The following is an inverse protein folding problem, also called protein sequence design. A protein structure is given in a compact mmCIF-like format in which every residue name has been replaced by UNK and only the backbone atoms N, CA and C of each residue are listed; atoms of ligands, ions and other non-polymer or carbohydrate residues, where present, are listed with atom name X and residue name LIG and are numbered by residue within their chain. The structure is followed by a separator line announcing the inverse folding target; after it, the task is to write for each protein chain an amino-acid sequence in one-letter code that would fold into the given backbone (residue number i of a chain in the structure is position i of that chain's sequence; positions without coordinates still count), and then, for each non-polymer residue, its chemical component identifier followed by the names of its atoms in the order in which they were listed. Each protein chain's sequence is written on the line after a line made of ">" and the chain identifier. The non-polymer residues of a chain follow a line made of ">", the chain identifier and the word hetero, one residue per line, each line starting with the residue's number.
data_IF_371748672896
#
_entry.id   IF_371748672896
#
_cell.length_a   1.000
_cell.length_b   1.000
_cell.length_c   1.000
_cell.angle_alpha   90.00
_cell.angle_beta   90.00
_cell.angle_gamma   90.00
#
_symmetry.space_group_name_H-M   'P 1'
#
loop_
_entity.id
_entity.type
_entity.pdbx_description
1 polymer ?
#
# COMPACT_ATOMS: atom_id res chain seq x y z
N UNK A 1 -22.04 30.77 -20.72
CA UNK A 1 -21.51 28.98 -21.01
C UNK A 1 -19.89 29.66 -22.37
N UNK A 2 -19.01 29.51 -21.26
CA UNK A 2 -17.25 29.96 -21.63
C UNK A 2 -17.36 28.71 -22.31
N UNK A 3 -16.94 29.16 -23.73
CA UNK A 3 -16.74 27.85 -24.95
C UNK A 3 -15.23 27.49 -25.02
N UNK A 4 -14.42 27.81 -23.81
CA UNK A 4 -12.78 27.89 -23.49
C UNK A 4 -12.93 26.83 -23.40
N UNK A 5 -13.62 26.17 -22.28
CA UNK A 5 -13.01 24.85 -21.86
C UNK A 5 -14.33 24.07 -21.80
N UNK A 6 -14.64 22.70 -21.88
CA UNK A 6 -15.69 21.48 -22.23
C UNK A 6 -16.03 20.92 -20.95
N UNK A 7 -17.43 21.49 -20.03
CA UNK A 7 -17.49 21.02 -18.79
C UNK A 7 -17.04 19.45 -18.54
N UNK A 8 -15.85 19.77 -17.25
CA UNK A 8 -15.68 18.58 -16.89
C UNK A 8 -16.92 17.79 -15.43
N UNK A 9 -16.44 16.29 -15.85
CA UNK A 9 -17.81 15.36 -15.18
C UNK A 9 -17.41 14.97 -14.20
N UNK A 10 -17.92 14.43 -13.29
CA UNK A 10 -17.45 13.36 -11.95
C UNK A 10 -17.90 12.00 -12.69
N UNK A 11 -17.44 11.10 -12.73
CA UNK A 11 -17.93 9.49 -12.58
C UNK A 11 -17.27 8.57 -12.24
N UNK A 12 -17.85 7.64 -11.51
CA UNK A 12 -17.26 6.22 -10.82
C UNK A 12 -17.50 4.95 -11.64
N UNK A 13 -16.22 4.74 -12.22
CA UNK A 13 -16.32 3.58 -13.02
C UNK A 13 -15.52 2.06 -11.55
N UNK A 14 -16.76 1.37 -11.44
CA UNK A 14 -16.09 0.26 -11.43
C UNK A 14 -15.50 -1.28 -12.51
N UNK A 15 -14.56 -1.71 -11.76
CA UNK A 15 -13.78 -2.45 -12.77
C UNK A 15 -13.67 -3.94 -11.81
N UNK A 16 -13.60 -4.74 -12.55
CA UNK A 16 -13.61 -6.58 -12.41
C UNK A 16 -12.95 -7.28 -13.08
N UNK A 17 -11.83 -8.40 -12.73
CA UNK A 17 -11.16 -9.16 -13.78
C UNK A 17 -11.50 -10.58 -13.15
N UNK A 18 -11.40 -11.71 -13.32
CA UNK A 18 -11.26 -13.01 -13.11
C UNK A 18 -10.47 -13.93 -13.94
N UNK A 19 -9.60 -13.33 -15.08
CA UNK A 19 -8.55 -13.91 -15.78
C UNK A 19 -7.39 -13.44 -16.11
N UNK A 20 -6.69 -14.60 -16.18
CA UNK A 20 -5.40 -14.36 -16.52
C UNK A 20 -4.93 -13.47 -15.03
N UNK A 21 -3.72 -12.42 -15.59
CA UNK A 21 -3.07 -12.05 -14.66
C UNK A 21 -4.46 -10.11 -14.34
N UNK A 22 -5.04 -10.60 -13.53
CA UNK A 22 -6.33 -10.35 -13.24
C UNK A 22 -5.66 -8.62 -12.62
N UNK A 23 -4.22 -8.39 -12.06
CA UNK A 23 -3.89 -7.20 -11.47
C UNK A 23 -3.43 -6.15 -12.58
N UNK A 24 -3.20 -6.90 -13.56
CA UNK A 24 -2.01 -6.34 -14.73
C UNK A 24 -3.63 -6.15 -15.80
N UNK A 25 -4.16 -6.48 -15.36
CA UNK A 25 -5.82 -6.24 -16.59
C UNK A 25 -6.11 -4.82 -15.76
N UNK A 26 -6.30 -4.62 -14.71
CA UNK A 26 -7.09 -3.45 -13.94
C UNK A 26 -6.35 -2.26 -14.13
N UNK A 27 -4.57 -2.64 -13.57
CA UNK A 27 -3.84 -1.58 -14.51
C UNK A 27 -3.41 -1.12 -15.59
N UNK A 28 -3.73 -1.46 -17.10
CA UNK A 28 -3.75 -2.03 -18.22
C UNK A 28 -5.25 -0.78 -18.66
N UNK A 29 -6.23 -1.27 -18.08
CA UNK A 29 -7.51 -0.49 -18.13
C UNK A 29 -7.23 1.22 -17.31
N UNK A 30 -6.74 0.79 -16.45
CA UNK A 30 -6.23 2.73 -16.15
C UNK A 30 -5.61 3.31 -17.04
N UNK A 31 -4.31 2.86 -17.51
CA UNK A 31 -3.66 3.45 -18.48
C UNK A 31 -4.29 3.60 -19.83
N UNK A 32 -5.45 2.99 -19.83
CA UNK A 32 -6.30 3.56 -21.16
C UNK A 32 -7.30 4.20 -21.53
N UNK A 33 -7.48 4.53 -19.61
CA UNK A 33 -8.61 5.54 -19.43
C UNK A 33 -8.14 6.48 -19.30
N UNK A 34 -6.64 6.49 -19.13
CA UNK A 34 -5.69 8.07 -18.94
C UNK A 34 -5.24 8.45 -20.37
N UNK A 35 -5.29 7.14 -21.26
CA UNK A 35 -5.03 7.76 -22.77
C UNK A 35 -5.97 8.48 -23.24
N UNK A 36 -7.41 7.71 -22.97
CA UNK A 36 -8.71 8.10 -23.79
C UNK A 36 -9.10 9.49 -22.76
N UNK A 37 -7.82 10.37 -22.32
CA UNK A 37 -8.49 11.61 -21.81
C UNK A 37 -9.74 12.34 -20.29
N UNK A 38 -9.84 10.15 -20.21
CA UNK A 38 -10.69 10.22 -18.74
C UNK A 38 -9.54 10.43 -17.31
N UNK A 39 -9.51 11.38 -16.67
CA UNK A 39 -8.21 11.55 -15.51
C UNK A 39 -8.93 10.69 -14.34
N UNK A 40 -8.11 9.55 -14.19
CA UNK A 40 -8.35 9.00 -12.24
C UNK A 40 -8.19 9.80 -11.68
N UNK A 41 -9.23 10.32 -10.73
CA UNK A 41 -8.66 11.47 -9.45
C UNK A 41 -8.56 10.66 -8.45
N UNK A 42 -8.54 9.10 -8.17
CA UNK A 42 -8.20 8.19 -7.06
C UNK A 42 -8.86 7.16 -7.05
N UNK A 43 -8.63 5.96 -6.31
CA UNK A 43 -9.24 4.75 -6.44
C UNK A 43 -9.30 3.96 -5.24
N UNK A 44 -10.36 3.12 -4.68
CA UNK A 44 -10.51 2.52 -3.94
C UNK A 44 -9.43 1.49 -3.92
N UNK A 45 -9.21 0.59 -2.83
CA UNK A 45 -8.35 -1.08 -2.73
C UNK A 45 -8.97 -1.72 -3.64
N UNK A 46 -8.38 -2.52 -3.89
CA UNK A 46 -8.28 -3.92 -4.62
C UNK A 46 -9.32 -5.08 -3.81
N UNK A 47 -10.05 -5.84 -4.38
CA UNK A 47 -10.89 -6.57 -3.04
C UNK A 47 -10.93 -7.95 -4.07
N UNK A 48 -10.31 -8.95 -2.96
CA UNK A 48 -10.80 -10.09 -3.71
C UNK A 48 -11.88 -10.72 -3.44
N UNK A 49 -12.97 -10.93 -4.34
CA UNK A 49 -13.89 -11.59 -4.22
C UNK A 49 -14.61 -12.92 -4.62
N UNK A 50 -15.39 -14.11 -4.22
CA UNK A 50 -16.09 -14.93 -4.64
C UNK A 50 -17.08 -14.26 -5.99
N UNK A 51 -16.99 -15.68 -7.15
CA UNK A 51 -17.97 -15.55 -8.11
C UNK A 51 -19.56 -15.48 -7.12
N UNK A 52 -20.19 -14.60 -7.75
CA UNK A 52 -21.48 -14.20 -7.83
C UNK A 52 -22.78 -15.07 -8.21
N UNK A 53 -22.53 -15.19 -9.40
CA UNK A 53 -23.46 -15.84 -10.55
C UNK A 53 -23.20 -17.26 -10.96
N UNK A 54 -22.06 -17.05 -11.00
CA UNK A 54 -21.77 -18.65 -11.79
C UNK A 54 -20.11 -19.14 -11.03
N UNK A 55 -20.52 -19.84 -10.30
CA UNK A 55 -19.78 -20.27 -9.02
C UNK A 55 -18.73 -21.30 -9.10
N UNK A 56 -18.63 -21.46 -10.36
CA UNK A 56 -17.56 -21.94 -11.07
C UNK A 56 -16.48 -21.63 -11.68
N UNK A 57 -15.60 -20.89 -11.16
CA UNK A 57 -14.93 -19.81 -11.75
C UNK A 57 -13.95 -19.25 -10.51
N UNK A 58 -13.08 -18.70 -11.21
CA UNK A 58 -11.56 -18.44 -10.63
C UNK A 58 -12.60 -16.62 -9.47
N UNK A 59 -12.04 -16.04 -8.36
CA UNK A 59 -12.16 -15.14 -7.80
C UNK A 59 -12.01 -14.15 -8.68
N UNK A 60 -12.80 -12.53 -8.34
CA UNK A 60 -12.53 -11.75 -8.95
C UNK A 60 -12.18 -10.91 -8.26
N UNK A 61 -11.05 -9.99 -9.04
CA UNK A 61 -10.50 -8.71 -8.36
C UNK A 61 -11.15 -7.68 -8.54
N UNK A 62 -12.13 -7.11 -7.80
CA UNK A 62 -12.47 -5.84 -7.98
C UNK A 62 -12.66 -4.41 -7.37
N UNK A 63 -12.91 -3.11 -8.22
CA UNK A 63 -12.27 -1.50 -7.32
C UNK A 63 -13.74 -0.92 -8.08
N UNK A 64 -13.22 0.41 -7.81
CA UNK A 64 -13.87 1.49 -8.08
C UNK A 64 -12.73 2.83 -8.00
N UNK A 65 -12.72 3.40 -9.34
CA UNK A 65 -11.90 4.80 -9.74
C UNK A 65 -13.17 5.71 -9.80
N UNK A 66 -12.45 7.07 -9.13
CA UNK A 66 -13.04 8.10 -8.99
C UNK A 66 -12.54 9.02 -10.77
N UNK A 67 -13.12 9.17 -11.35
CA UNK A 67 -13.00 9.70 -12.65
C UNK A 67 -13.59 11.30 -13.13
N UNK A 68 -12.64 11.90 -13.68
CA UNK A 68 -12.95 13.20 -14.04
C UNK A 68 -12.79 12.76 -15.82
N UNK A 69 -13.88 13.95 -16.86
CA UNK A 69 -14.12 13.59 -17.80
C UNK A 69 -14.65 14.50 -18.72
N UNK A 70 -14.60 14.56 -19.86
CA UNK A 70 -15.41 16.17 -20.91
C UNK A 70 -16.31 15.24 -21.75
N UNK A 71 -16.11 13.67 -21.91
CA UNK A 71 -17.22 12.50 -22.33
C UNK A 71 -18.71 12.95 -21.58
N UNK A 72 -19.52 12.38 -22.82
CA UNK A 72 -21.12 12.63 -22.03
C UNK A 72 -21.72 10.92 -21.68
N UNK A 73 -22.36 10.58 -20.93
CA UNK A 73 -22.71 9.22 -20.81
C UNK A 73 -22.26 8.35 -21.43
N UNK A 74 -22.68 8.41 -22.44
CA UNK A 74 -22.73 7.45 -24.00
C UNK A 74 -21.64 7.06 -24.25
N UNK A 75 -20.48 8.30 -24.67
CA UNK A 75 -19.60 8.52 -25.32
C UNK A 75 -18.56 8.13 -24.17
N UNK A 76 -18.54 7.98 -22.74
CA UNK A 76 -17.88 7.37 -21.83
C UNK A 76 -17.87 5.87 -21.78
N UNK A 77 -19.55 5.30 -22.02
CA UNK A 77 -19.80 3.85 -22.17
C UNK A 77 -18.84 3.64 -23.35
N UNK A 78 -19.12 4.30 -24.40
CA UNK A 78 -18.23 3.69 -25.73
C UNK A 78 -17.15 3.30 -25.49
N UNK A 79 -16.17 4.55 -24.85
CA UNK A 79 -14.86 4.15 -24.42
C UNK A 79 -14.27 3.35 -23.60
N UNK A 80 -15.77 3.11 -22.59
CA UNK A 80 -15.51 1.85 -21.44
C UNK A 80 -15.08 0.23 -22.19
N UNK A 81 -16.28 0.42 -23.69
CA UNK A 81 -16.84 -1.15 -24.22
C UNK A 81 -15.54 -1.02 -25.41
N UNK A 82 -14.88 0.38 -26.13
CA UNK A 82 -13.39 0.00 -26.25
C UNK A 82 -12.48 -0.20 -26.05
N UNK A 83 -11.86 0.20 -24.94
CA UNK A 83 -11.10 -0.51 -23.90
C UNK A 83 -11.09 -1.72 -23.54
N UNK A 84 -12.63 -2.33 -22.78
CA UNK A 84 -12.45 -4.21 -23.05
C UNK A 84 -12.53 -4.84 -24.08
N UNK A 85 -12.75 -4.07 -25.20
CA UNK A 85 -12.64 -4.83 -26.61
C UNK A 85 -11.30 -5.09 -26.80
N UNK A 86 -10.38 -3.79 -26.40
CA UNK A 86 -8.87 -3.90 -26.47
C UNK A 86 -8.30 -4.34 -25.79
N UNK A 87 -8.49 -4.93 -24.78
CA UNK A 87 -7.77 -5.73 -23.56
C UNK A 87 -8.16 -7.09 -24.08
N UNK A 88 -8.96 -7.78 -25.13
CA UNK A 88 -9.63 -8.54 -25.38
C UNK A 88 -10.40 -9.39 -24.84
N UNK A 89 -11.33 -8.64 -24.07
CA UNK A 89 -12.96 -9.34 -23.90
C UNK A 89 -13.35 -9.70 -24.81
N UNK A 90 -13.72 -11.27 -24.75
CA UNK A 90 -14.60 -11.90 -25.31
C UNK A 90 -15.85 -12.39 -24.55
N UNK A 91 -16.87 -11.83 -25.23
CA UNK A 91 -18.41 -12.06 -24.32
C UNK A 91 -18.42 -13.53 -24.85
N UNK A 92 -18.05 -14.66 -24.96
CA UNK A 92 -18.56 -15.93 -24.98
C UNK A 92 -19.88 -16.29 -24.40
N UNK A 93 -20.05 -15.91 -22.43
CA UNK A 93 -20.78 -16.26 -21.94
C UNK A 93 -21.23 -15.08 -20.82
N UNK A 94 -22.76 -14.54 -20.80
CA UNK A 94 -23.60 -13.44 -20.18
C UNK A 94 -23.14 -13.72 -18.12
N UNK A 95 -21.93 -12.52 -18.23
CA UNK A 95 -21.66 -13.20 -16.32
C UNK A 95 -20.62 -13.70 -16.23
N UNK A 96 -20.28 -14.28 -17.57
CA UNK A 96 -19.19 -15.46 -17.20
C UNK A 96 -17.99 -14.71 -17.38
N UNK A 97 -16.52 -15.76 -17.03
CA UNK A 97 -15.57 -15.54 -17.13
C UNK A 97 -15.10 -14.03 -17.96
N UNK A 98 -13.96 -13.14 -17.12
CA UNK A 98 -13.55 -11.74 -18.01
C UNK A 98 -12.10 -11.23 -17.92
N UNK A 99 -11.46 -11.24 -19.09
CA UNK A 99 -10.14 -10.47 -18.69
C UNK A 99 -10.40 -9.09 -18.05
N UNK A 100 -11.56 -8.09 -18.00
CA UNK A 100 -11.86 -7.23 -17.69
C UNK A 100 -13.06 -6.41 -18.16
N UNK A 101 -13.82 -6.26 -17.10
CA UNK A 101 -15.34 -5.24 -16.81
C UNK A 101 -14.81 -3.63 -16.17
N UNK A 102 -15.77 -2.76 -17.25
CA UNK A 102 -15.82 -1.24 -16.80
C UNK A 102 -16.99 -0.84 -16.84
N UNK A 103 -17.94 -0.46 -15.66
CA UNK A 103 -19.32 -0.69 -15.60
C UNK A 103 -19.24 1.34 -14.86
N UNK A 104 -20.02 1.85 -15.10
CA UNK A 104 -20.30 3.21 -14.76
C UNK A 104 -21.35 3.02 -13.86
N UNK A 105 -20.73 3.46 -12.50
CA UNK A 105 -22.03 3.38 -11.14
C UNK A 105 -22.48 4.78 -11.20
N UNK A 106 -21.77 5.77 -11.15
CA UNK A 106 -22.09 7.12 -11.20
C UNK A 106 -21.86 8.07 -12.08
N UNK A 107 -22.65 9.39 -12.15
CA UNK A 107 -22.14 10.58 -13.39
C UNK A 107 -22.84 11.95 -12.51
N UNK A 108 -21.75 12.76 -11.87
CA UNK A 108 -22.38 13.54 -11.40
C UNK A 108 -23.54 12.98 -10.00
N UNK A 109 -24.47 13.64 -10.34
CA UNK A 109 -25.83 13.78 -8.91
C UNK A 109 -27.03 13.61 -10.77
N UNK A 110 -26.59 12.82 -11.72
CA UNK A 110 -27.57 13.05 -12.28
C UNK A 110 -28.44 11.08 -12.71
N UNK A 111 -29.54 11.74 -13.63
CA UNK A 111 -30.51 10.17 -13.61
C UNK A 111 -29.99 10.29 -14.96
N UNK A 112 -30.01 9.36 -15.47
CA UNK A 112 -30.08 8.78 -16.97
C UNK A 112 -30.09 7.31 -16.97
N UNK A 113 -31.28 7.53 -18.26
CA UNK A 113 -31.93 6.59 -19.03
C UNK A 113 -31.60 6.16 -20.68
N UNK A 114 -31.48 5.15 -21.13
CA UNK A 114 -30.92 5.11 -22.25
C UNK A 114 -31.35 3.34 -22.51
N UNK A 115 -31.53 3.24 -23.49
CA UNK A 115 -31.63 1.51 -23.61
C UNK A 115 -30.34 0.89 -23.77
N UNK A 116 -29.33 1.18 -23.62
CA UNK A 116 -27.82 0.90 -23.51
C UNK A 116 -27.09 0.78 -22.11
N UNK A 117 -28.24 2.08 -21.25
CA UNK A 117 -27.03 2.74 -19.83
C UNK A 117 -28.21 3.13 -19.11
N UNK A 118 -27.80 2.76 -17.86
CA UNK A 118 -28.65 3.51 -16.85
C UNK A 118 -27.82 3.95 -15.65
N UNK A 119 -27.93 4.84 -15.30
CA UNK A 119 -27.03 6.00 -14.28
C UNK A 119 -28.03 6.45 -13.51
N UNK A 120 -27.91 6.35 -12.13
CA UNK A 120 -27.11 5.26 -11.11
C UNK A 120 -26.95 3.96 -11.95
N UNK A 121 -25.64 3.18 -11.61
CA UNK A 121 -25.72 1.26 -12.20
C UNK A 121 -27.06 0.96 -11.05
N UNK A 122 -28.02 0.47 -12.15
CA UNK A 122 -29.59 -0.50 -11.68
C UNK A 122 -29.37 -1.61 -10.32
N UNK A 123 -27.97 -2.27 -10.46
CA UNK A 123 -27.85 -3.18 -8.99
C UNK A 123 -26.60 -2.75 -8.32
N UNK A 124 -26.01 -1.49 -8.32
CA UNK A 124 -24.90 -1.18 -7.31
C UNK A 124 -24.90 -0.93 -6.04
N UNK A 125 -26.73 -1.14 -5.65
CA UNK A 125 -26.97 -1.02 -4.44
C UNK A 125 -27.21 -2.63 -3.33
N UNK A 126 -27.16 -3.19 -4.54
CA UNK A 126 -27.21 -4.49 -4.38
C UNK A 126 -26.26 -5.84 -3.95
N UNK A 127 -24.84 -4.70 -4.62
CA UNK A 127 -23.66 -5.87 -4.81
C UNK A 127 -22.66 -5.71 -4.00
N UNK A 128 -22.54 -6.17 -2.82
CA UNK A 128 -21.06 -5.87 -1.61
C UNK A 128 -19.98 -5.59 -2.69
N UNK A 129 -19.69 -6.01 -3.63
CA UNK A 129 -18.47 -5.80 -4.35
C UNK A 129 -17.91 -4.59 -5.35
N UNK A 130 -19.27 -4.29 -5.03
CA UNK A 130 -19.72 -2.54 -6.09
C UNK A 130 -19.45 -1.44 -4.64
N UNK A 131 -20.58 -2.00 -3.83
CA UNK A 131 -20.98 -1.07 -2.53
C UNK A 131 -19.53 -0.47 -2.08
N UNK A 132 -18.54 -1.78 -1.16
CA UNK A 132 -17.61 -1.40 -0.70
C UNK A 132 -16.82 -0.66 -1.02
N UNK A 133 -16.01 -0.82 -2.26
CA UNK A 133 -14.78 -0.19 -2.76
C UNK A 133 -15.33 1.25 -3.00
N UNK A 134 -16.79 1.15 -3.55
CA UNK A 134 -17.18 2.92 -3.52
C UNK A 134 -17.61 3.51 -2.32
N UNK A 135 -18.26 2.85 -0.98
CA UNK A 135 -18.04 3.61 0.21
C UNK A 135 -16.77 3.61 0.84
N UNK A 136 -15.38 3.30 0.42
CA UNK A 136 -14.17 3.78 0.73
C UNK A 136 -13.75 4.89 0.17
N UNK A 137 -14.53 5.88 -1.33
CA UNK A 137 -14.38 6.74 -1.70
C UNK A 137 -15.27 8.02 -1.28
N UNK A 138 -16.30 7.69 -1.46
CA UNK A 138 -17.72 7.99 -0.70
C UNK A 138 -19.19 7.64 0.27
N UNK A 139 -18.55 7.25 1.47
CA UNK A 139 -19.05 6.50 2.35
C UNK A 139 -20.40 7.49 2.73
N UNK A 140 -20.39 8.34 2.82
CA UNK A 140 -21.46 9.54 3.70
C UNK A 140 -22.27 10.24 2.53
N UNK A 141 -22.07 10.43 1.30
CA UNK A 141 -23.15 10.65 0.07
C UNK A 141 -24.03 9.19 0.13
N UNK A 142 -25.23 10.90 -1.06
CA UNK A 142 -26.69 10.13 -0.92
C UNK A 142 -26.80 9.63 -2.17
N UNK A 143 -27.21 8.51 -2.43
CA UNK A 143 -27.19 8.03 -4.09
C UNK A 143 -28.28 8.94 -4.29
N UNK A 144 -28.46 9.53 -6.03
CA UNK A 144 -29.29 10.72 -6.82
C UNK A 144 -31.10 9.88 -6.83
N UNK A 145 -31.27 8.33 -6.26
CA UNK A 145 -32.06 8.10 -6.41
C UNK A 145 -33.15 8.89 -6.09
N UNK A 146 -34.90 9.18 -7.06
CA UNK A 146 -35.84 10.16 -5.68
C UNK A 146 -36.42 9.12 -4.79
N UNK A 147 -36.30 10.43 -3.58
CA UNK A 147 -36.79 9.85 -2.23
C UNK A 147 -35.68 8.76 -1.36
N UNK A 148 -34.67 8.74 -1.96
CA UNK A 148 -33.66 7.78 -1.14
C UNK A 148 -33.00 8.79 0.14
N UNK A 149 -32.64 8.30 1.13
CA UNK A 149 -32.31 8.95 2.16
C UNK A 149 -30.96 8.16 3.34
N UNK A 150 -30.78 7.26 2.86
CA UNK A 150 -29.72 6.70 3.02
C UNK A 150 -28.39 6.84 2.33
N UNK A 151 -27.16 6.56 3.12
CA UNK A 151 -25.87 6.47 2.34
C UNK A 151 -25.29 5.75 1.90
N UNK A 152 -24.51 5.54 1.08
CA UNK A 152 -23.80 4.43 0.72
C UNK A 152 -23.22 3.37 1.88
N UNK A 153 -22.68 3.96 2.54
CA UNK A 153 -22.11 3.22 4.19
C UNK A 153 -23.32 2.77 4.66
N UNK A 154 -24.39 3.23 4.73
CA UNK A 154 -25.63 2.66 5.61
C UNK A 154 -26.29 1.41 4.25
N UNK A 155 -26.42 1.94 3.19
CA UNK A 155 -26.75 0.87 2.29
C UNK A 155 -25.82 -0.45 2.57
N UNK A 156 -24.35 -0.08 2.33
CA UNK A 156 -23.81 -1.66 2.54
C UNK A 156 -23.68 -2.32 3.94
N UNK A 157 -23.95 -1.50 4.79
CA UNK A 157 -24.51 -2.00 6.06
C UNK A 157 -25.72 -2.76 6.53
N UNK A 158 -26.75 -2.33 5.46
CA UNK A 158 -27.67 -3.59 5.14
C UNK A 158 -27.90 -5.04 4.24
N UNK A 159 -26.81 -4.91 3.63
CA UNK A 159 -26.50 -6.17 2.78
C UNK A 159 -26.14 -7.35 3.55
N UNK A 160 -26.51 -8.74 3.31
CA UNK A 160 -26.01 -9.71 4.00
C UNK A 160 -24.70 -9.83 3.91
N UNK A 161 -24.17 -10.34 4.82
CA UNK A 161 -22.74 -10.40 4.91
C UNK A 161 -21.88 -11.30 3.91
N UNK A 162 -21.02 -10.59 2.69
CA UNK A 162 -20.34 -11.57 1.91
C UNK A 162 -19.65 -13.22 2.49
N UNK A 163 -19.81 -14.24 1.83
CA UNK A 163 -19.48 -15.04 1.82
C UNK A 163 -18.74 -16.01 0.81
N UNK A 164 -17.67 -16.23 1.10
CA UNK A 164 -16.22 -15.77 2.07
C UNK A 164 -16.45 -14.00 1.58
N UNK A 165 -15.74 -13.48 2.84
CA UNK A 165 -15.44 -12.06 3.10
C UNK A 165 -14.21 -11.56 2.07
N UNK A 166 -14.80 -10.48 1.53
CA UNK A 166 -13.77 -9.86 0.82
C UNK A 166 -12.67 -9.48 1.56
N UNK A 167 -11.33 -9.59 0.94
CA UNK A 167 -10.10 -8.61 1.47
C UNK A 167 -9.48 -7.94 0.69
N UNK A 168 -9.21 -6.77 1.27
CA UNK A 168 -8.37 -5.81 0.27
C UNK A 168 -6.81 -6.48 0.13
N UNK A 169 -6.29 -5.77 -1.46
CA UNK A 169 -5.28 -6.33 -1.88
C UNK A 169 -4.59 -5.83 -1.82
N UNK A 170 -3.10 -5.47 -2.14
CA UNK A 170 -1.86 -4.60 -2.14
C UNK A 170 -0.64 -5.68 -3.37
N UNK A 171 -1.16 -5.56 -4.90
CA UNK A 171 0.00 -6.30 -5.16
C UNK A 171 1.73 -5.87 -5.10
N UNK A 172 2.60 -6.41 -4.82
CA UNK A 172 4.18 -5.97 -4.97
C UNK A 172 4.40 -6.18 -6.12
N UNK A 173 4.72 -6.98 -6.58
CA UNK A 173 5.47 -7.73 -7.88
C UNK A 173 5.06 -9.11 -8.49
N UNK A 174 5.22 -9.23 -9.46
CA UNK A 174 4.87 -10.92 -10.52
C UNK A 174 5.40 -11.68 -9.47
N UNK A 175 6.60 -11.38 -8.81
CA UNK A 175 7.17 -12.73 -8.49
C UNK A 175 7.19 -12.43 -6.46
N UNK A 176 6.34 -11.79 -6.11
CA UNK A 176 5.58 -12.13 -4.54
C UNK A 176 4.10 -11.53 -3.89
N UNK A 177 3.78 -12.59 -3.09
CA UNK A 177 2.76 -12.76 -3.35
C UNK A 177 2.06 -11.27 -2.66
N UNK A 178 0.85 -11.07 -3.76
CA UNK A 178 0.31 -9.82 -3.18
C UNK A 178 -0.41 -9.98 -1.35
N UNK A 179 -0.18 -8.87 -0.88
CA UNK A 179 -0.48 -8.57 0.83
C UNK A 179 -2.09 -8.54 0.69
N UNK A 180 -2.41 -9.28 1.34
CA UNK A 180 -4.45 -9.74 2.17
C UNK A 180 -4.70 -8.95 3.25
N UNK A 181 -4.30 -7.29 3.62
CA UNK A 181 -4.23 -7.02 4.51
C UNK A 181 -5.42 -6.96 5.48
N UNK A 182 -6.90 -7.38 5.29
CA UNK A 182 -8.06 -7.29 5.66
C UNK A 182 -8.31 -9.26 5.97
N UNK A 183 -7.60 -10.20 5.32
CA UNK A 183 -7.38 -11.74 5.23
C UNK A 183 -7.27 -12.15 7.00
N UNK A 184 -8.30 -12.64 7.84
CA UNK A 184 -7.70 -12.80 9.29
C UNK A 184 -6.87 -13.65 9.19
N UNK A 185 -6.30 -14.66 8.37
CA UNK A 185 -5.37 -15.84 7.89
C UNK A 185 -4.22 -15.37 7.41
N UNK A 186 -3.94 -13.97 7.02
CA UNK A 186 -2.99 -13.62 6.51
C UNK A 186 -1.62 -13.74 7.15
N UNK A 187 0.04 -14.05 6.44
CA UNK A 187 0.90 -14.31 7.66
C UNK A 187 1.36 -13.13 7.08
N UNK A 188 2.27 -12.48 8.95
CA UNK A 188 3.20 -11.57 8.70
C UNK A 188 4.51 -11.74 7.77
N UNK A 189 4.58 -10.57 7.14
CA UNK A 189 5.99 -10.59 6.55
C UNK A 189 7.46 -9.90 6.93
N UNK A 190 8.25 -10.38 6.97
CA UNK A 190 9.59 -10.21 7.26
C UNK A 190 10.18 -8.97 6.78
N UNK A 191 10.30 -7.64 6.59
CA UNK A 191 11.35 -7.23 6.15
C UNK A 191 12.44 -6.87 6.83
N UNK A 192 13.54 -7.42 5.93
CA UNK A 192 14.91 -7.45 6.71
C UNK A 192 15.47 -6.13 6.29
N UNK A 193 16.40 -5.22 7.22
CA UNK A 193 17.42 -4.03 7.00
C UNK A 193 18.64 -4.83 6.79
N UNK A 194 18.56 -4.04 5.27
CA UNK A 194 19.88 -3.99 4.76
C UNK A 194 20.71 -2.30 4.96
N UNK A 195 21.71 -2.02 5.78
CA UNK A 195 21.86 -0.82 5.46
C UNK A 195 23.23 -0.98 4.76
N UNK A 196 23.52 -0.11 3.94
CA UNK A 196 24.63 -0.19 3.05
C UNK A 196 25.33 1.47 3.29
N UNK A 197 25.69 1.79 4.49
CA UNK A 197 26.51 3.31 4.84
C UNK A 197 27.58 2.14 5.85
N UNK A 198 28.72 3.18 5.51
CA UNK A 198 29.94 2.44 6.41
C UNK A 198 30.18 2.68 7.78
N UNK A 199 28.99 3.27 8.79
CA UNK A 199 28.72 3.29 10.27
C UNK A 199 27.42 3.17 10.65
N UNK A 200 27.73 1.72 9.90
CA UNK A 200 26.69 0.92 10.54
C UNK A 200 27.28 0.14 12.42
N UNK A 201 27.41 1.04 12.91
CA UNK A 201 27.31 0.57 14.47
C UNK A 201 26.67 0.03 15.16
N UNK A 202 25.33 -0.32 14.95
CA UNK A 202 24.64 -1.55 15.20
C UNK A 202 24.60 -2.98 14.64
N UNK A 203 24.97 -3.17 13.03
CA UNK A 203 25.12 -4.11 12.32
C UNK A 203 26.47 -4.65 12.11
N UNK A 204 27.66 -4.94 12.61
CA UNK A 204 29.02 -5.32 12.71
C UNK A 204 29.39 -4.37 11.75
N UNK A 205 29.07 -3.34 10.63
CA UNK A 205 30.15 -3.12 10.17
C UNK A 205 30.60 -3.42 9.01
N UNK A 206 30.02 -4.46 8.28
CA UNK A 206 30.39 -5.61 7.22
C UNK A 206 30.30 -5.81 5.95
N UNK A 207 29.18 -4.70 5.37
CA UNK A 207 28.57 -4.52 4.12
C UNK A 207 29.20 -2.90 3.65
N UNK A 208 30.15 -3.18 2.90
CA UNK A 208 30.60 -2.54 1.69
C UNK A 208 30.05 -2.63 0.33
N UNK A 209 29.39 -1.65 -0.27
CA UNK A 209 28.69 -1.92 -1.60
C UNK A 209 29.48 -2.14 -2.41
N UNK A 210 30.88 -2.60 -2.47
CA UNK A 210 31.90 -2.83 -3.33
C UNK A 210 32.37 -4.66 -2.99
N UNK A 211 31.90 -4.50 -1.90
CA UNK A 211 32.09 -6.25 -1.17
C UNK A 211 30.88 -6.84 -1.73
N UNK A 212 30.01 -7.37 -2.72
CA UNK A 212 29.11 -8.11 -3.55
C UNK A 212 29.22 -9.49 -3.01
N UNK A 213 30.38 -10.18 -2.71
CA UNK A 213 30.11 -11.48 -1.98
C UNK A 213 29.62 -11.53 -0.58
N UNK A 214 30.14 -10.79 0.37
CA UNK A 214 29.75 -10.46 1.39
C UNK A 214 28.25 -10.32 1.34
N UNK A 215 28.17 -9.47 0.51
CA UNK A 215 26.59 -8.69 0.26
C UNK A 215 25.51 -10.36 -0.34
N UNK A 216 26.35 -11.08 -0.98
CA UNK A 216 25.33 -12.48 -1.50
C UNK A 216 25.11 -13.21 -0.32
N UNK A 217 25.97 -13.19 0.65
CA UNK A 217 25.97 -14.24 1.97
C UNK A 217 25.01 -13.70 2.84
N UNK A 218 24.98 -11.95 3.39
CA UNK A 218 23.89 -11.16 4.14
C UNK A 218 22.64 -11.89 3.03
N UNK A 219 22.33 -11.38 1.86
CA UNK A 219 21.15 -12.09 1.67
C UNK A 219 20.65 -13.00 1.43
N UNK A 220 21.72 -14.09 1.57
CA UNK A 220 21.10 -15.25 1.36
C UNK A 220 20.98 -15.99 2.94
N UNK A 221 21.72 -15.17 4.11
CA UNK A 221 21.11 -15.62 5.29
C UNK A 221 20.11 -14.96 5.47
N UNK A 222 19.62 -13.67 5.15
CA UNK A 222 17.72 -12.74 5.41
C UNK A 222 17.20 -14.61 4.87
N UNK A 223 17.38 -14.62 3.47
CA UNK A 223 16.30 -15.76 2.78
C UNK A 223 16.10 -16.69 3.75
N UNK A 224 17.09 -18.03 3.99
CA UNK A 224 17.19 -18.58 4.69
C UNK A 224 16.65 -18.53 6.11
N UNK A 225 16.99 -17.30 7.39
CA UNK A 225 16.26 -16.79 8.00
C UNK A 225 14.61 -16.48 8.08
N UNK A 226 14.26 -16.49 6.94
CA UNK A 226 12.72 -16.75 6.61
C UNK A 226 12.26 -14.84 6.22
N UNK A 227 13.16 -13.94 5.67
CA UNK A 227 12.86 -12.83 5.00
C UNK A 227 12.00 -12.76 3.88
N UNK A 228 11.08 -12.37 3.73
CA UNK A 228 10.35 -12.57 2.57
C UNK A 228 10.74 -10.88 1.80
N UNK A 229 10.90 -9.94 2.40
CA UNK A 229 11.50 -8.68 1.86
C UNK A 229 13.05 -7.93 2.49
N UNK A 230 13.66 -7.68 1.63
CA UNK A 230 14.82 -7.04 1.75
C UNK A 230 14.62 -5.30 1.87
N UNK A 231 14.69 -5.00 2.61
CA UNK A 231 14.61 -3.23 2.90
C UNK A 231 16.52 -2.47 2.88
N UNK A 232 16.92 -1.97 1.66
CA UNK A 232 17.90 -1.21 1.78
C UNK A 232 18.08 0.14 1.22
N UNK A 233 18.79 0.75 2.42
CA UNK A 233 18.89 2.09 3.01
C UNK A 233 20.59 2.32 2.23
N UNK A 234 20.66 3.17 1.67
CA UNK A 234 22.07 4.34 1.34
C UNK A 234 22.20 5.47 2.33
N UNK A 235 21.40 5.66 3.08
CA UNK A 235 21.80 6.96 3.62
C UNK A 235 20.88 6.65 4.93
N UNK A 236 21.66 7.15 6.51
CA UNK A 236 21.11 6.91 7.91
C UNK A 236 19.99 7.97 7.79
N UNK A 237 18.76 7.29 8.38
CA UNK A 237 17.37 8.10 8.72
C UNK A 237 17.66 8.50 10.37
N UNK A 238 18.84 7.98 10.90
CA UNK A 238 18.41 7.98 12.62
C UNK A 238 19.21 9.60 12.97
N UNK A 239 18.62 10.16 14.57
CA UNK A 239 18.76 11.61 14.38
C UNK A 239 19.84 11.72 14.45
N UNK A 240 20.47 12.95 14.08
CA UNK A 240 21.83 13.12 14.19
C UNK A 240 23.12 12.71 13.03
N UNK A 241 22.43 12.17 11.81
CA UNK A 241 23.53 11.70 10.60
C UNK A 241 23.62 12.59 10.46
N UNK A 242 25.01 12.80 9.38
CA UNK A 242 25.29 13.39 8.48
C UNK A 242 24.54 13.13 7.45
N UNK A 243 23.91 13.65 6.33
CA UNK A 243 23.33 13.80 5.13
C UNK A 243 24.54 13.19 4.10
N UNK A 244 24.29 12.11 3.67
CA UNK A 244 24.95 12.02 2.15
C UNK A 244 24.58 12.12 0.91
N UNK A 245 25.21 12.87 -0.42
CA UNK A 245 24.87 13.46 -1.42
C UNK A 245 24.10 12.08 -1.81
N UNK A 246 23.16 12.72 -3.15
CA UNK A 246 22.34 11.73 -4.09
C UNK A 246 22.91 10.55 -4.92
N UNK A 247 24.53 11.85 -5.44
CA UNK A 247 25.05 10.46 -6.06
C UNK A 247 25.69 9.59 -5.16
N UNK A 248 26.23 9.18 -4.09
CA UNK A 248 26.91 8.53 -3.59
C UNK A 248 25.99 7.72 -2.69
N UNK A 249 24.66 7.82 -2.73
CA UNK A 249 23.48 7.13 -2.21
C UNK A 249 23.22 6.33 -3.63
N UNK A 250 22.96 6.40 -4.91
CA UNK A 250 23.00 5.72 -5.57
C UNK A 250 23.65 4.96 -5.48
N UNK A 251 25.40 5.20 -5.95
CA UNK A 251 26.52 4.78 -6.17
C UNK A 251 26.73 3.32 -4.87
N UNK A 252 25.83 3.23 -3.64
CA UNK A 252 25.54 2.36 -2.70
C UNK A 252 24.51 1.27 -2.95
N UNK A 253 23.18 2.25 -3.21
CA UNK A 253 22.18 1.26 -3.64
C UNK A 253 21.95 0.51 -4.69
N UNK A 254 22.30 1.24 -6.07
CA UNK A 254 22.14 0.77 -7.21
C UNK A 254 22.48 -0.55 -7.78
N UNK A 255 24.45 -0.66 -7.47
CA UNK A 255 24.86 -1.99 -7.53
C UNK A 255 24.29 -3.41 -7.21
N UNK A 256 24.09 -2.72 -5.38
CA UNK A 256 23.26 -4.58 -4.36
C UNK A 256 22.23 -4.62 -5.25
N UNK A 257 21.21 -3.66 -5.07
CA UNK A 257 19.92 -3.75 -6.30
C UNK A 257 19.88 -4.64 -7.30
N UNK A 258 20.85 -4.14 -8.19
CA UNK A 258 21.41 -4.77 -9.60
C UNK A 258 21.69 -6.82 -9.36
N UNK A 259 22.75 -6.51 -8.39
CA UNK A 259 23.14 -7.99 -7.79
C UNK A 259 22.32 -8.82 -7.15
N UNK A 260 21.76 -8.25 -6.35
CA UNK A 260 20.26 -9.10 -5.66
C UNK A 260 19.76 -9.44 -6.95
N UNK A 261 18.84 -8.86 -7.90
CA UNK A 261 18.00 -9.27 -8.56
C UNK A 261 18.47 -10.39 -9.65
N UNK A 262 19.79 -10.19 -10.52
CA UNK A 262 20.27 -10.93 -11.28
C UNK A 262 21.20 -11.96 -10.71
N UNK A 263 21.89 -12.08 -9.47
CA UNK A 263 22.93 -13.03 -9.63
C UNK A 263 22.59 -13.59 -8.22
N UNK A 264 21.60 -13.42 -7.63
CA UNK A 264 21.04 -14.25 -6.36
C UNK A 264 19.63 -15.08 -6.82
N UNK A 265 20.02 -16.05 -7.25
CA UNK A 265 18.56 -17.21 -7.38
C UNK A 265 17.70 -17.34 -6.38
N UNK A 266 18.05 -17.41 -5.12
CA UNK A 266 17.02 -17.27 -3.98
C UNK A 266 16.39 -15.92 -3.40
N UNK A 267 16.77 -15.00 -4.29
CA UNK A 267 16.09 -13.88 -4.18
C UNK A 267 14.85 -13.63 -5.36
N UNK A 268 14.58 -14.83 -6.02
CA UNK A 268 13.94 -14.36 -7.27
C UNK A 268 12.01 -14.01 -6.98
N UNK A 269 12.06 -14.85 -5.44
CA UNK A 269 10.76 -14.65 -4.64
C UNK A 269 10.46 -13.62 -3.75
N UNK A 270 11.77 -12.41 -3.63
CA UNK A 270 12.15 -11.67 -2.84
C UNK A 270 11.69 -10.71 -3.39
N UNK A 271 11.33 -9.55 -1.95
CA UNK A 271 10.76 -8.06 -2.39
C UNK A 271 11.60 -7.28 -2.11
N UNK A 272 12.14 -6.33 -3.10
CA UNK A 272 12.93 -5.87 -2.88
C UNK A 272 12.54 -4.18 -2.83
N UNK A 273 12.95 -3.41 -1.35
CA UNK A 273 12.14 -2.79 -1.07
C UNK A 273 13.26 -0.80 -1.23
N UNK A 274 13.33 0.07 -1.50
CA UNK A 274 14.61 0.99 -0.99
C UNK A 274 13.69 2.17 -0.35
N UNK A 275 15.06 2.01 0.71
CA UNK A 275 14.66 2.97 1.92
C UNK A 275 15.65 4.30 1.59
N UNK A 276 14.79 5.20 0.73
CA UNK A 276 14.94 6.39 0.56
C UNK A 276 13.86 7.91 0.39
N UNK A 277 14.10 8.85 0.60
CA UNK A 277 13.27 10.14 0.56
C UNK A 277 13.65 10.61 -1.01
N UNK A 278 14.84 10.24 -1.46
CA UNK A 278 14.96 11.28 -3.18
C UNK A 278 13.99 10.45 -4.11
N UNK A 279 13.71 11.46 -4.81
CA UNK A 279 12.64 10.79 -5.84
C UNK A 279 14.07 10.18 -6.71
N UNK A 280 14.96 10.39 -7.54
CA UNK A 280 16.17 10.35 -7.79
C UNK A 280 16.18 8.84 -7.92
N UNK A 281 16.80 8.65 -6.68
CA UNK A 281 17.40 7.52 -5.96
C UNK A 281 15.93 6.40 -5.99
N UNK A 282 14.91 7.02 -5.94
CA UNK A 282 13.57 6.03 -5.72
C UNK A 282 13.64 5.09 -7.21
N UNK A 283 13.28 6.68 -8.40
CA UNK A 283 13.14 6.02 -10.05
C UNK A 283 14.73 5.36 -10.32
N UNK A 284 15.79 5.25 -9.91
CA UNK A 284 16.82 4.36 -10.32
C UNK A 284 16.57 3.01 -9.91
N UNK A 285 16.17 3.33 -8.68
CA UNK A 285 15.96 1.81 -7.57
C UNK A 285 14.99 0.90 -7.90
N UNK A 286 13.77 1.29 -8.67
CA UNK A 286 12.93 0.63 -9.28
C UNK A 286 13.36 0.28 -10.59
N UNK A 287 14.25 0.96 -11.34
CA UNK A 287 14.84 0.53 -12.77
C UNK A 287 15.73 -0.36 -12.85
N UNK A 288 16.44 -0.73 -11.76
CA UNK A 288 17.28 -1.28 -11.26
C UNK A 288 16.98 -2.73 -10.82
N UNK A 289 15.06 -2.82 -10.21
CA UNK A 289 14.79 -4.24 -9.96
C UNK A 289 13.83 -4.57 -8.64
N UNK A 290 14.05 -2.70 -8.03
CA UNK A 290 13.12 -2.89 -6.84
C UNK A 290 11.82 -2.93 -6.89
N UNK A 291 10.98 -3.39 -5.86
CA UNK A 291 9.75 -3.37 -6.29
C UNK A 291 8.55 -2.84 -4.88
N UNK A 292 9.43 -1.77 -3.67
CA UNK A 292 9.49 -1.15 -3.00
C UNK A 292 9.56 -0.01 -2.55
N UNK A 293 9.06 1.12 -2.93
CA UNK A 293 9.74 2.20 -2.52
C UNK A 293 9.55 2.92 -1.12
N UNK A 294 10.46 2.77 -0.32
CA UNK A 294 10.23 3.44 1.44
C UNK A 294 10.53 4.02 1.36
N UNK A 295 9.66 5.42 1.56
CA UNK A 295 9.91 6.71 2.36
C UNK A 295 9.66 7.22 3.59
N UNK A 296 10.54 7.12 4.25
CA UNK A 296 10.38 7.44 5.77
C UNK A 296 9.44 9.18 5.50
N UNK A 297 9.23 9.95 5.00
CA UNK A 297 8.88 11.49 5.02
C UNK A 297 7.46 11.33 4.05
N UNK A 298 6.77 10.22 3.48
CA UNK A 298 5.95 10.38 2.67
C UNK A 298 5.89 11.42 1.86
N UNK A 299 7.00 11.74 1.16
CA UNK A 299 7.27 12.90 0.29
C UNK A 299 7.43 14.35 0.57
N UNK A 300 7.70 14.56 1.80
CA UNK A 300 7.98 15.73 2.85
C UNK A 300 9.23 16.04 2.60
N UNK A 301 9.79 15.49 1.78
CA UNK A 301 11.63 15.98 1.62
C UNK A 301 11.78 15.91 0.49
N UNK A 302 10.93 15.70 -0.17
CA UNK A 302 11.51 15.76 -1.82
C UNK A 302 10.04 15.43 -3.12
N UNK A 303 9.63 16.94 -3.13
CA UNK A 303 8.88 17.57 -4.13
C UNK A 303 8.01 16.50 -5.16
N UNK A 304 9.44 15.80 -5.73
CA UNK A 304 9.19 15.01 -7.00
C UNK A 304 9.22 13.49 -6.27
N UNK A 305 8.96 13.22 -5.53
CA UNK A 305 8.82 11.83 -4.78
C UNK A 305 7.25 11.16 -4.95
N UNK A 306 6.24 12.01 -4.89
CA UNK A 306 4.66 11.25 -5.41
C UNK A 306 5.04 11.37 -6.44
N UNK A 307 5.46 12.24 -7.46
CA UNK A 307 4.91 12.45 -8.75
C UNK A 307 5.72 10.82 -9.28
N UNK A 308 6.83 10.71 -8.74
CA UNK A 308 7.98 9.83 -8.84
C UNK A 308 7.11 8.09 -8.72
N UNK A 309 6.95 8.11 -7.69
CA UNK A 309 6.61 6.76 -7.22
C UNK A 309 4.51 6.63 -8.47
N UNK A 310 3.97 7.57 -8.47
CA UNK A 310 3.07 7.36 -9.16
C UNK A 310 3.55 6.80 -10.65
N UNK A 311 4.35 7.83 -11.76
CA UNK A 311 4.99 6.79 -12.84
C UNK A 311 5.30 5.14 -12.41
N UNK A 312 6.04 5.35 -11.17
CA UNK A 312 6.94 3.85 -11.11
C UNK A 312 5.99 3.04 -11.61
N UNK A 313 4.38 3.12 -10.54
CA UNK A 313 3.85 2.16 -10.61
C UNK A 313 3.82 1.12 -9.52
N UNK A 314 5.28 1.07 -8.58
CA UNK A 314 5.36 0.76 -7.73
C UNK A 314 4.73 0.20 -6.25
N UNK A 315 4.46 -0.11 -5.55
CA UNK A 315 4.31 -0.35 -4.19
C UNK A 315 5.24 0.70 -2.75
N UNK A 316 4.23 1.38 -2.52
CA UNK A 316 5.01 2.37 -1.79
C UNK A 316 4.80 2.48 -0.59
N UNK A 317 5.53 2.81 0.66
CA UNK A 317 5.59 2.87 2.23
C UNK A 317 5.27 4.15 2.48
N UNK A 318 4.56 5.19 2.80
CA UNK A 318 4.27 6.35 3.31
C UNK A 318 3.90 6.05 4.99
N UNK A 319 5.24 6.55 5.47
CA UNK A 319 5.76 6.51 7.05
C UNK A 319 4.85 7.81 7.31
N UNK A 320 4.45 8.19 8.26
CA UNK A 320 4.63 9.15 9.41
C UNK A 320 5.76 9.63 10.09
N UNK A 321 5.87 10.98 9.69
CA UNK A 321 6.72 11.90 10.57
C UNK A 321 6.68 13.34 10.79
N UNK A 322 7.12 13.73 11.28
CA UNK A 322 7.32 15.20 11.10
C UNK A 322 8.75 15.91 11.46
N UNK A 323 8.92 17.29 10.40
CA UNK A 323 10.08 18.04 10.33
C UNK A 323 10.65 16.85 9.61
N UNK A 324 12.27 16.93 10.05
CA UNK A 324 13.42 16.58 9.21
C UNK A 324 14.14 15.59 10.04
N UNK A 325 14.96 14.42 10.17
CA UNK A 325 16.01 13.64 10.94
C UNK A 325 17.04 14.70 12.00
N UNK A 326 16.59 15.79 11.97
CA UNK A 326 17.69 16.79 13.03
C UNK A 326 16.52 17.24 13.59
N UNK A 327 15.05 17.66 13.23
CA UNK A 327 14.24 18.31 13.55
C UNK A 327 13.21 17.79 14.53
N UNK A 328 12.93 16.41 14.31
CA UNK A 328 11.60 15.53 14.80
C UNK A 328 11.92 14.94 15.81
N UNK A 329 13.06 15.30 16.79
CA UNK A 329 12.84 14.73 18.03
C UNK A 329 12.09 16.49 19.25
N UNK A 330 11.82 17.57 18.45
CA UNK A 330 11.26 18.64 19.10
C UNK A 330 9.92 18.85 18.52
N UNK A 331 9.21 17.70 17.60
CA UNK A 331 8.03 18.31 17.01
C UNK A 331 7.29 16.87 17.55
N UNK A 332 7.30 16.75 18.82
CA UNK A 332 6.45 15.81 19.61
C UNK A 332 4.92 15.87 20.47
N UNK A 333 4.67 17.08 19.97
CA UNK A 333 3.22 17.39 20.33
C UNK A 333 2.04 16.68 20.04
N UNK A 334 1.59 15.95 20.83
CA UNK A 334 -0.23 15.00 19.46
C UNK A 334 -1.01 15.42 20.70
N UNK A 335 -1.86 16.80 20.40
CA UNK A 335 -2.81 17.67 21.02
C UNK A 335 -4.27 16.75 21.17
N UNK A 336 -4.54 15.82 20.46
CA UNK A 336 -6.05 14.86 20.58
C UNK A 336 -5.02 13.23 20.72
N UNK A 337 -4.12 13.07 21.14
CA UNK A 337 -3.45 12.30 20.92
C UNK A 337 -2.96 11.15 20.18
N UNK A 338 -1.43 10.60 19.98
CA UNK A 338 -0.87 10.19 19.10
C UNK A 338 -1.69 9.31 18.15
N UNK A 339 -2.25 8.37 18.72
CA UNK A 339 -3.14 7.31 17.60
C UNK A 339 -3.86 8.66 16.70
N UNK A 340 -4.75 9.33 17.20
CA UNK A 340 -5.99 10.25 16.20
C UNK A 340 -4.53 11.54 15.61
N UNK A 341 -4.22 11.98 15.63
CA UNK A 341 -3.08 12.87 15.17
C UNK A 341 -2.67 12.36 14.46
N UNK A 342 -2.04 11.28 14.23
CA UNK A 342 -0.72 10.04 13.19
C UNK A 342 -1.94 9.80 12.42
N UNK A 343 -2.86 8.80 12.70
CA UNK A 343 -4.03 8.71 11.62
C UNK A 343 -4.10 9.93 10.79
N UNK A 344 -4.37 11.01 11.10
CA UNK A 344 -5.07 12.20 10.48
C UNK A 344 -4.20 12.89 9.74
N UNK A 345 -2.70 12.68 9.95
CA UNK A 345 -1.80 12.91 9.32
C UNK A 345 -1.15 12.36 8.05
N UNK A 346 -1.59 10.32 8.51
CA UNK A 346 -1.39 9.71 6.99
C UNK A 346 -2.21 9.82 6.27
N UNK A 347 -3.59 10.30 6.45
CA UNK A 347 -4.85 10.64 5.59
C UNK A 347 -4.56 11.50 4.70
N UNK A 348 -3.73 12.99 5.33
CA UNK A 348 -3.40 13.78 4.36
C UNK A 348 -2.33 13.11 3.44
N UNK A 349 -1.02 12.41 3.56
CA UNK A 349 -0.54 11.91 3.13
C UNK A 349 -0.93 11.13 1.99
N UNK A 350 -1.66 10.15 2.26
CA UNK A 350 -2.75 9.34 1.28
C UNK A 350 -3.16 10.21 0.56
N UNK A 351 -3.87 11.15 0.59
CA UNK A 351 -4.53 12.18 -0.19
C UNK A 351 -3.72 12.97 -1.33
N UNK A 352 -2.30 13.06 -0.76
CA UNK A 352 -1.30 13.75 -1.45
C UNK A 352 -0.71 12.82 -2.62
N UNK A 353 -0.77 11.48 -2.02
CA UNK A 353 -0.19 10.28 -2.84
C UNK A 353 -1.26 10.25 -3.80
N UNK A 354 -2.42 9.95 -3.77
CA UNK A 354 -3.62 9.94 -5.05
C UNK A 354 -3.83 11.15 -5.72
N UNK A 355 -3.62 12.24 -5.04
CA UNK A 355 -3.56 13.34 -6.13
C UNK A 355 -2.30 13.49 -6.63
N UNK A 356 -1.76 12.88 -6.59
CA UNK A 356 -0.08 12.61 -7.71
C UNK A 356 -0.33 11.51 -8.50
N UNK A 357 -1.44 10.47 -8.25
CA UNK A 357 -1.99 9.59 -9.40
C UNK A 357 -1.68 8.13 -8.95
N UNK A 358 -0.91 8.16 -7.29
CA UNK A 358 -0.71 7.05 -6.65
C UNK A 358 -2.21 6.21 -6.34
N UNK A 359 -2.28 5.38 -6.93
CA UNK A 359 -3.11 3.92 -6.95
C UNK A 359 -3.41 3.51 -5.36
N UNK A 360 -4.36 3.73 -4.36
CA UNK A 360 -4.72 3.30 -3.04
C UNK A 360 -4.12 1.93 -2.87
N UNK A 361 -4.14 0.64 -4.54
CA UNK A 361 -3.53 -0.41 -3.96
C UNK A 361 -2.34 -0.31 -3.76
N UNK A 362 -1.46 0.22 -4.26
CA UNK A 362 -0.44 0.57 -3.88
C UNK A 362 0.16 1.06 -2.51
N UNK A 363 -0.46 1.43 -1.71
CA UNK A 363 0.34 1.80 -0.82
C UNK A 363 0.06 0.85 0.73
N UNK A 364 1.18 1.41 1.12
CA UNK A 364 1.59 0.75 2.59
C UNK A 364 1.54 1.81 3.77
N UNK A 365 1.05 1.84 4.72
CA UNK A 365 1.38 2.19 5.99
C UNK A 365 2.60 2.28 7.08
N UNK A 366 3.19 3.12 7.64
CA UNK A 366 3.61 3.28 8.84
C UNK A 366 3.51 4.31 9.52
N UNK A 367 2.88 4.03 11.04
CA UNK A 367 3.07 5.20 11.99
C UNK A 367 3.94 5.55 12.82
N UNK A 368 5.27 5.41 12.09
CA UNK A 368 6.77 5.67 12.52
C UNK A 368 7.35 5.46 13.82
N UNK A 369 7.64 4.55 14.14
CA UNK A 369 7.90 4.53 15.86
C UNK A 369 9.14 5.39 15.72
N UNK A 370 9.66 6.45 16.92
CA UNK A 370 10.47 6.97 17.12
C UNK A 370 10.90 8.36 16.48
N UNK A 371 9.88 8.31 15.09
CA UNK A 371 9.92 9.47 14.30
C UNK A 371 9.36 10.80 14.96
N UNK A 372 9.86 11.35 15.31
CA UNK A 372 8.47 12.77 16.10
C UNK A 372 7.74 12.47 16.96
N UNK A 373 8.16 10.97 17.78
CA UNK A 373 7.11 10.63 18.97
C UNK A 373 8.46 10.37 20.17
N UNK A 374 8.18 10.51 21.46
CA UNK A 374 8.48 10.38 22.29
C UNK A 374 8.07 8.71 23.08
N UNK A 375 8.70 8.38 23.61
CA UNK A 375 8.68 6.94 24.37
C UNK A 375 6.88 6.87 25.03
N UNK A 376 6.87 7.35 25.34
CA UNK A 376 4.98 7.03 25.92
C UNK A 376 4.37 7.14 24.76
N UNK A 377 4.57 7.78 23.48
CA UNK A 377 4.00 7.94 22.32
C UNK A 377 3.99 6.49 21.85
N UNK A 378 5.41 5.70 21.50
CA UNK A 378 5.73 4.53 20.37
C UNK A 378 5.10 3.63 21.05
N UNK A 379 4.98 3.64 22.68
CA UNK A 379 4.65 2.26 23.68
C UNK A 379 2.89 2.73 23.62
N UNK A 380 2.49 3.70 23.28
CA UNK A 380 0.61 3.91 22.74
C UNK A 380 0.33 3.52 21.59
N UNK A 381 1.34 3.50 20.69
CA UNK A 381 0.93 3.09 19.08
C UNK A 381 1.26 1.63 19.15
N UNK A 382 2.24 0.66 19.94
CA UNK A 382 2.52 -0.41 19.90
C UNK A 382 1.15 -1.10 20.60
N UNK A 383 0.40 -0.72 21.96
CA UNK A 383 -0.78 -1.09 22.35
C UNK A 383 -1.73 -1.50 21.49
N UNK A 384 -2.03 0.67 21.11
CA UNK A 384 -3.40 0.39 20.39
C UNK A 384 -3.45 0.49 18.62
N UNK A 385 -2.47 -0.07 17.79
CA UNK A 385 -2.20 -0.07 16.65
C UNK A 385 -3.64 -0.40 15.66
N UNK A 386 -3.87 -1.28 17.00
CA UNK A 386 -5.53 -1.77 15.70
C UNK A 386 -6.10 -0.69 15.72
N UNK A 387 -6.35 -0.23 16.71
CA UNK A 387 -6.98 1.80 16.61
C UNK A 387 -6.99 2.44 14.71
N UNK A 388 -5.91 2.23 14.55
CA UNK A 388 -5.83 2.80 13.34
C UNK A 388 -6.76 1.98 11.68
N UNK A 389 -6.90 0.90 12.02
CA UNK A 389 -7.89 0.31 11.60
C UNK A 389 -8.88 -0.08 11.22
N UNK A 390 -9.34 0.39 12.95
CA UNK A 390 -11.03 0.44 13.34
C UNK A 390 -11.68 1.16 13.93
N UNK A 391 -10.87 2.47 14.11
CA UNK A 391 -11.06 3.82 14.52
C UNK A 391 -10.93 4.93 14.42
N UNK A 392 -10.50 4.77 12.61
CA UNK A 392 -9.96 5.96 11.99
C UNK A 392 -10.55 5.74 10.49
N UNK A 393 -11.67 6.53 10.16
CA UNK A 393 -12.08 6.23 8.85
C UNK A 393 -11.31 6.48 7.24
N UNK A 394 -11.05 5.12 6.62
CA UNK A 394 -10.84 5.56 5.46
C UNK A 394 -9.38 4.75 5.47
N UNK A 395 -8.58 4.02 7.07
CA UNK A 395 -7.34 3.28 7.04
C UNK A 395 -7.36 1.73 7.15
N UNK A 396 -8.60 1.71 7.17
CA UNK A 396 -9.34 0.06 7.36
C UNK A 396 -8.71 -1.10 6.65
N UNK A 397 -8.36 -0.68 5.42
CA UNK A 397 -7.80 -1.56 4.32
C UNK A 397 -6.24 -1.23 3.53
N UNK A 398 -5.75 -0.53 4.12
CA UNK A 398 -4.61 -0.76 4.36
C UNK A 398 -3.74 -1.38 4.64
N UNK A 399 -2.32 -2.16 4.14
CA UNK A 399 -1.66 -2.88 4.97
C UNK A 399 -0.67 -1.85 5.89
N UNK A 400 0.08 -2.24 6.86
CA UNK A 400 0.05 -2.12 8.06
C UNK A 400 2.10 -2.23 8.27
N UNK A 401 2.87 -1.47 8.14
CA UNK A 401 4.60 -1.63 8.41
C UNK A 401 4.66 -1.51 9.71
N UNK A 402 5.65 -1.93 10.46
CA UNK A 402 6.19 -1.50 11.72
C UNK A 402 7.31 -2.00 11.73
N UNK A 403 8.48 -0.96 12.09
CA UNK A 403 9.68 -0.62 12.09
C UNK A 403 10.29 -0.79 13.87
N UNK A 404 9.96 -1.67 14.59
CA UNK A 404 10.37 -1.50 15.96
C UNK A 404 11.59 -1.76 16.91
N UNK A 405 12.52 -2.28 15.70
CA UNK A 405 13.61 -3.54 15.27
C UNK A 405 14.62 -2.01 16.64
N UNK A 406 15.40 -2.50 17.80
CA UNK A 406 16.78 -2.22 18.06
C UNK A 406 15.88 -0.27 18.84
N UNK A 407 15.14 -0.01 18.58
CA UNK A 407 14.70 1.34 18.99
C UNK A 407 15.52 1.87 20.45
N UNK A 408 15.40 2.73 20.55
CA UNK A 408 16.17 3.79 21.89
C UNK A 408 14.93 3.00 23.41
N UNK A 409 13.81 3.30 23.42
CA UNK A 409 12.90 2.87 24.26
C UNK A 409 12.95 1.64 24.45
N UNK A 410 13.44 0.89 23.78
CA UNK A 410 13.34 -0.86 23.83
C UNK A 410 14.47 -0.45 25.15
N UNK A 411 15.71 -0.19 24.70
CA UNK A 411 17.48 0.25 25.47
C UNK A 411 16.99 0.65 27.42
N UNK A 412 15.86 1.48 26.78
CA UNK A 412 15.74 2.38 28.16
C UNK A 412 14.52 1.66 29.23
N UNK A 413 14.01 0.66 28.65
CA UNK A 413 13.19 -0.22 29.83
C UNK A 413 13.85 -1.43 30.00
N UNK A 414 14.93 -1.72 28.81
CA UNK A 414 14.97 -2.96 29.63
C UNK A 414 16.77 -2.88 30.30
N UNK A 415 17.13 -1.50 29.98
CA UNK A 415 18.30 -1.49 30.71
C UNK A 415 19.85 -1.73 29.76
N UNK A 416 19.16 -2.83 28.53
CA UNK A 416 20.64 -2.79 27.17
C UNK A 416 20.76 -1.52 26.40
N UNK A 417 22.24 -1.48 26.74
CA UNK A 417 22.48 0.36 26.25
C UNK A 417 22.79 0.00 24.78
N UNK A 418 23.54 -1.21 24.34
CA UNK A 418 24.34 -1.64 23.23
C UNK A 418 23.08 -2.11 22.20
N UNK A 419 22.86 -1.22 20.98
CA UNK A 419 21.61 -1.79 20.28
C UNK A 419 21.71 -2.96 19.61
N UNK A 420 22.36 -3.59 19.28
CA UNK A 420 22.58 -5.26 18.77
C UNK A 420 22.35 -6.00 19.87
N UNK A 421 22.22 -5.34 20.88
CA UNK A 421 22.04 -6.53 22.04
C UNK A 421 19.89 -7.11 22.53
N UNK A 422 19.68 -5.91 22.02
CA UNK A 422 18.32 -5.59 22.57
C UNK A 422 16.95 -6.63 21.48
N UNK A 423 17.83 -7.44 21.35
CA UNK A 423 16.93 -8.63 20.90
C UNK A 423 15.63 -9.27 21.28
N UNK A 424 15.44 -9.32 22.55
CA UNK A 424 14.47 -9.62 23.82
C UNK A 424 13.55 -9.06 23.37
N UNK A 425 14.14 -7.46 23.52
CA UNK A 425 12.62 -6.59 24.28
C UNK A 425 11.99 -6.19 22.68
N UNK A 426 12.89 -5.98 21.62
CA UNK A 426 12.35 -6.19 20.48
C UNK A 426 11.58 -7.62 19.87
N UNK A 427 12.11 -8.21 20.47
CA UNK A 427 10.73 -9.73 20.34
C UNK A 427 9.61 -9.09 21.10
N UNK A 428 9.28 -8.93 22.40
CA UNK A 428 7.71 -8.23 22.82
C UNK A 428 6.88 -7.35 21.63
N UNK A 429 8.28 -6.36 21.04
CA UNK A 429 7.80 -5.28 20.31
C UNK A 429 7.22 -5.57 19.00
N UNK A 430 7.60 -7.05 18.25
CA UNK A 430 7.29 -7.69 16.95
C UNK A 430 6.01 -8.22 17.58
N UNK A 431 5.69 -8.85 18.19
CA UNK A 431 4.85 -9.92 18.91
C UNK A 431 3.39 -8.42 19.12
N UNK A 432 3.60 -7.45 19.95
CA UNK A 432 2.29 -6.65 19.94
C UNK A 432 2.21 -5.93 18.46
N UNK A 433 3.39 -6.14 17.67
CA UNK A 433 3.15 -4.77 16.14
C UNK A 433 2.11 -6.58 15.37
N UNK A 434 2.34 -7.50 15.50
CA UNK A 434 1.60 -8.56 14.61
C UNK A 434 -0.08 -8.67 15.54
N UNK A 435 0.41 -8.92 16.81
CA UNK A 435 -0.87 -8.57 17.60
C UNK A 435 -2.03 -7.32 17.13
N UNK A 436 -1.60 -6.29 17.37
CA UNK A 436 -1.99 -4.96 16.35
C UNK A 436 -2.73 -4.79 14.82
N UNK A 437 -2.06 -5.93 14.09
CA UNK A 437 -2.68 -6.30 12.72
C UNK A 437 -1.46 -5.78 11.91
N UNK A 438 -0.37 -5.22 12.37
CA UNK A 438 0.75 -5.10 11.12
C UNK A 438 0.71 -6.41 10.29
N UNK A 439 0.78 -5.86 8.75
CA UNK A 439 1.34 -6.96 7.97
C UNK A 439 2.74 -7.53 7.54
N UNK A 440 3.62 -6.28 7.71
CA UNK A 440 5.61 -6.11 7.92
C UNK A 440 6.05 -5.96 8.68
N UNK A 441 6.68 -6.66 9.72
CA UNK A 441 7.47 -5.62 10.36
C UNK A 441 8.70 -6.06 10.03
N UNK A 442 9.60 -4.50 10.51
CA UNK A 442 11.22 -4.31 9.81
C UNK A 442 12.57 -4.40 10.60
N UNK A 443 12.88 -5.45 10.56
CA UNK A 443 13.56 -6.10 11.91
C UNK A 443 15.11 -5.95 11.68
N UNK A 444 16.33 -6.01 12.19
CA UNK A 444 17.68 -6.33 11.82
C UNK A 444 17.81 -8.18 11.90
N UNK A 445 17.43 -8.25 13.02
CA UNK A 445 17.41 -9.98 14.01
C UNK A 445 16.46 -10.99 13.32
N UNK A 446 17.24 -11.07 11.72
CA UNK A 446 15.71 -11.63 11.22
C UNK A 446 15.03 -13.01 11.51
N UNK A 447 16.36 -13.74 12.01
CA UNK A 447 15.59 -15.50 12.12
C UNK A 447 15.46 -15.08 13.82
N UNK A 448 15.42 -14.62 14.51
CA UNK A 448 14.50 -14.54 15.93
C UNK A 448 13.05 -13.72 15.88
N UNK A 449 13.21 -12.83 14.87
CA UNK A 449 11.69 -11.97 14.72
C UNK A 449 11.07 -12.77 13.71
N UNK A 450 11.81 -13.70 13.16
CA UNK A 450 11.21 -14.73 12.51
C UNK A 450 10.07 -15.48 12.88
N UNK A 451 11.01 -16.22 13.97
CA UNK A 451 10.37 -17.12 15.16
C UNK A 451 9.16 -16.32 15.90
N UNK A 452 9.37 -15.34 16.33
CA UNK A 452 8.41 -14.14 17.16
C UNK A 452 6.91 -14.14 16.55
N UNK A 453 7.16 -13.86 15.14
CA UNK A 453 6.33 -13.26 14.37
C UNK A 453 5.71 -14.91 13.79
N UNK A 454 6.14 -16.24 14.01
CA UNK A 454 5.24 -17.32 13.16
C UNK A 454 4.53 -17.52 14.23
N UNK A 455 5.09 -17.53 15.43
CA UNK A 455 4.26 -17.87 16.97
C UNK A 455 2.92 -17.05 17.04
N UNK A 456 3.32 -15.60 16.73
CA UNK A 456 2.44 -14.68 16.98
C UNK A 456 1.19 -14.64 16.08
N UNK A 457 1.86 -14.87 14.81
CA UNK A 457 0.66 -15.49 13.71
C UNK A 457 -0.19 -16.48 14.39
N UNK A 458 0.91 -17.82 14.95
CA UNK A 458 -0.47 -18.88 15.21
C UNK A 458 -1.26 -18.42 16.04
N UNK A 459 -0.98 -17.76 17.23
CA UNK A 459 -1.61 -17.03 18.01
C UNK A 459 -3.15 -15.88 17.55
N UNK A 460 -2.57 -15.08 17.13
CA UNK A 460 -3.56 -13.91 16.62
C UNK A 460 -4.18 -14.39 15.60
N UNK A 461 -3.97 -15.28 14.85
CA UNK A 461 -4.72 -15.33 12.85
C UNK A 461 -4.48 -16.57 12.66
N UNK A 462 -4.44 -17.73 14.09
CA UNK A 462 -4.76 -18.97 13.74
C UNK A 462 -3.85 -19.53 12.66
N UNK A 463 -2.92 -19.54 12.39
CA UNK A 463 -2.10 -19.72 11.40
C UNK A 463 -0.84 -20.67 11.75
N UNK A 464 -1.10 -21.86 11.80
CA UNK A 464 -0.11 -23.56 12.33
C UNK A 464 1.22 -23.36 11.24
#
# INVERSE_FOLDING_TARGET
>A
MDPTHPPTHRAFIAFGSNVGDRIEMIEAACRELERASIRIRRTSSLFETAPMYVLDQDPFINGVCEVETSLSPMDLLDTLQAIEIGLGRRKLIDKGPRSIDLDILLYDQQIFSHERLYIPHQLMLERDFVLRPLCQLIPHELPPFLGHSKSYLSHLKTLPPPEPTPFSTTPISNHFPAIHSTNPNRPSHIMAILNLTPDSFSDGGIHSSEDLTTLTTTVRNFIQAGATIIDIGGESTRPGSSPVGEAEELARVIPAIRHIRTTIPEAAHIAISIDTYRARVAEEACAAGADIINDVSSGLLDPEMLPTMARTGKSVILMHMRGTPSTMTKLTDYPNGVIQDVGTELLQRVAAAEAAGIRRWRMILDPGLGFAKNEPHDLTILRDLQQFRTGIEGLEYFPWLMGPSRKRFVGRLTGVQKASERTWGTAATVAASVAGGADIVRVHDVKEMWQVARVSDAIYRGIL
#
